data_IF_521402022341
#
_entry.id   IF_521402022341
#
_cell.length_a   1.000
_cell.length_b   1.000
_cell.length_c   1.000
_cell.angle_alpha   90.00
_cell.angle_beta   90.00
_cell.angle_gamma   90.00
#
_symmetry.space_group_name_H-M   'P 1'
#
loop_
_entity.id
_entity.type
_entity.pdbx_description
1 polymer ?
#
# COMPACT_ATOMS: atom_id res chain seq x y z
N UNK A 1 -13.59 13.28 1.41
CA UNK A 1 -14.18 12.38 2.30
C UNK A 1 -12.53 12.15 2.94
N UNK A 2 -12.33 11.60 4.20
CA UNK A 2 -11.83 10.94 4.95
C UNK A 2 -11.04 9.56 4.26
N UNK A 3 -10.33 9.29 4.73
CA UNK A 3 -9.40 7.75 4.25
C UNK A 3 -10.60 6.90 4.83
N UNK A 4 -11.19 7.23 6.46
CA UNK A 4 -11.62 5.68 7.07
C UNK A 4 -12.74 5.76 6.17
N UNK A 5 -13.44 6.62 6.08
CA UNK A 5 -14.73 6.63 5.45
C UNK A 5 -14.99 6.44 4.19
N UNK A 6 -13.66 6.33 3.25
CA UNK A 6 -13.62 5.66 2.18
C UNK A 6 -13.33 4.41 2.35
N UNK A 7 -13.02 3.54 3.32
CA UNK A 7 -12.71 2.12 3.84
C UNK A 7 -13.96 1.24 4.10
N UNK A 8 -14.90 2.30 4.75
CA UNK A 8 -15.72 2.10 5.38
C UNK A 8 -17.11 2.13 4.25
N UNK A 9 -17.05 3.19 3.05
CA UNK A 9 -17.99 2.55 1.89
C UNK A 9 -17.47 1.79 1.47
N UNK A 10 -16.20 1.26 1.25
CA UNK A 10 -15.63 0.27 0.28
C UNK A 10 -15.85 -1.25 0.95
N UNK A 11 -16.10 -1.34 2.07
CA UNK A 11 -16.41 -2.50 2.77
C UNK A 11 -18.24 -2.16 2.65
N UNK A 12 -18.82 -1.77 2.10
CA UNK A 12 -20.48 -1.36 2.10
C UNK A 12 -20.47 -1.76 0.82
N UNK A 13 -19.85 -1.45 -0.41
CA UNK A 13 -19.88 -1.66 -1.74
C UNK A 13 -19.46 -3.23 -1.39
N UNK A 14 -18.45 -4.00 -1.00
CA UNK A 14 -18.08 -5.10 -0.97
C UNK A 14 -19.00 -5.77 -0.29
N UNK A 15 -19.84 -5.99 0.98
CA UNK A 15 -21.03 -6.28 1.02
C UNK A 15 -22.57 -6.46 0.19
N UNK A 16 -22.36 -5.76 -0.69
CA UNK A 16 -23.25 -5.63 -1.69
C UNK A 16 -23.18 -5.81 -2.63
N UNK A 17 -21.96 -6.41 -2.99
CA UNK A 17 -21.88 -7.92 -4.02
C UNK A 17 -20.87 -7.17 -5.41
N UNK A 18 -20.45 -5.81 -5.56
CA UNK A 18 -19.55 -4.99 -6.45
C UNK A 18 -18.45 -5.98 -6.36
N UNK A 19 -18.04 -5.40 -7.30
CA UNK A 19 -16.25 -5.72 -8.30
C UNK A 19 -15.71 -4.84 -7.94
N UNK A 20 -14.53 -5.25 -6.67
CA UNK A 20 -13.39 -4.29 -6.24
C UNK A 20 -12.59 -4.76 -6.89
N UNK A 21 -11.19 -4.22 -6.92
CA UNK A 21 -9.69 -4.05 -7.16
C UNK A 21 -8.59 -3.74 -5.66
N UNK A 22 -8.10 -4.87 -5.47
CA UNK A 22 -6.86 -4.55 -4.10
C UNK A 22 -5.45 -4.39 -4.89
N UNK A 23 -5.04 -3.10 -4.34
CA UNK A 23 -4.06 -2.55 -4.82
C UNK A 23 -2.51 -2.58 -3.90
N UNK A 24 -1.57 -2.93 -4.09
CA UNK A 24 -0.40 -3.06 -3.58
C UNK A 24 0.89 -2.17 -3.91
N UNK A 25 1.57 -1.11 -3.52
CA UNK A 25 2.57 -0.35 -4.22
C UNK A 25 3.26 -0.78 -3.05
N UNK A 26 4.74 -1.14 -3.56
CA UNK A 26 5.64 -1.41 -2.34
C UNK A 26 7.19 -1.68 -3.21
N UNK A 27 7.97 -2.24 -1.68
CA UNK A 27 9.25 -3.04 -2.25
C UNK A 27 9.34 -4.31 -2.28
N UNK A 28 10.63 -4.76 -2.10
CA UNK A 28 10.96 -6.38 -2.12
C UNK A 28 9.70 -7.11 -1.25
N UNK A 29 9.25 -6.76 -0.07
CA UNK A 29 8.29 -7.16 0.78
C UNK A 29 6.88 -7.76 0.12
N UNK A 30 6.63 -6.34 -0.39
CA UNK A 30 5.39 -6.35 -1.29
C UNK A 30 5.46 -7.02 -2.69
N UNK A 31 6.78 -7.07 -3.25
CA UNK A 31 7.02 -8.00 -4.69
C UNK A 31 6.35 -9.66 -3.73
N UNK A 32 6.41 -9.72 -2.33
CA UNK A 32 6.84 -11.12 -2.13
C UNK A 32 7.98 -12.14 -2.13
N UNK A 33 9.11 -10.79 -1.78
CA UNK A 33 10.68 -11.96 -1.72
C UNK A 33 10.47 -12.61 -0.60
N UNK A 34 10.63 -13.83 -0.34
CA UNK A 34 11.36 -14.90 0.29
C UNK A 34 9.81 -16.11 0.74
N UNK A 35 9.08 -15.11 -0.15
CA UNK A 35 7.71 -16.14 -0.08
C UNK A 35 7.70 -17.26 -0.82
N UNK A 36 7.78 -18.43 -0.54
CA UNK A 36 7.61 -19.98 -1.48
C UNK A 36 6.73 -19.97 -2.46
N UNK A 37 5.51 -18.92 -2.58
CA UNK A 37 4.42 -19.14 -3.67
C UNK A 37 3.82 -17.39 -3.95
N UNK A 38 3.78 -17.45 -4.95
CA UNK A 38 2.61 -16.00 -5.09
C UNK A 38 1.19 -15.98 -3.56
N UNK A 39 0.78 -16.97 -3.28
CA UNK A 39 0.22 -17.05 -1.88
C UNK A 39 0.59 -17.20 -0.76
N UNK A 40 1.43 -17.41 -0.84
CA UNK A 40 1.93 -16.70 0.61
C UNK A 40 2.68 -15.14 0.86
N UNK A 41 2.40 -14.55 -0.30
CA UNK A 41 3.52 -13.57 0.46
C UNK A 41 1.97 -12.37 1.10
N UNK A 42 2.13 -11.62 2.16
CA UNK A 42 1.17 -10.84 2.85
C UNK A 42 0.51 -10.21 1.77
N UNK A 43 0.36 -9.57 0.91
CA UNK A 43 -0.59 -9.15 -0.22
C UNK A 43 -1.42 -9.85 -0.60
N UNK A 44 -0.87 -10.76 -0.71
CA UNK A 44 -2.13 -12.10 -1.32
C UNK A 44 -2.98 -12.61 -0.49
N UNK A 45 -2.23 -12.79 0.92
CA UNK A 45 -3.15 -13.03 1.90
C UNK A 45 -4.38 -12.05 2.86
N UNK A 46 -3.61 -11.15 2.51
CA UNK A 46 -4.95 -9.55 2.57
C UNK A 46 -5.54 -9.83 1.72
N UNK A 47 -5.21 -9.70 0.05
CA UNK A 47 -6.14 -10.18 -0.65
C UNK A 47 -7.29 -11.39 -0.73
N UNK A 48 -6.95 -12.43 0.15
CA UNK A 48 -7.77 -13.48 0.71
C UNK A 48 -8.71 -13.39 1.66
N UNK A 49 -7.92 -12.37 2.50
CA UNK A 49 -8.96 -11.77 3.90
C UNK A 49 -10.37 -10.76 3.08
N UNK A 50 -9.70 -9.97 1.82
CA UNK A 50 -11.43 -9.62 1.32
C UNK A 50 -12.24 -10.58 0.51
N UNK A 51 -11.87 -11.49 -0.39
CA UNK A 51 -12.30 -12.57 -0.68
C UNK A 51 -13.81 -13.57 0.48
N UNK A 52 -13.10 -13.73 1.51
CA UNK A 52 -13.18 -14.15 2.95
C UNK A 52 -14.62 -13.88 3.38
N UNK A 53 -13.91 -12.46 3.91
CA UNK A 53 -14.94 -11.31 4.85
C UNK A 53 -16.20 -11.15 3.22
N UNK A 54 -16.04 -11.17 2.17
CA UNK A 54 -17.47 -10.79 1.27
C UNK A 54 -17.21 -11.47 0.54
N UNK A 55 -17.79 -12.77 0.73
CA UNK A 55 -18.22 -13.66 -0.42
C UNK A 55 -19.14 -13.73 -2.01
N UNK A 56 -19.88 -12.46 -1.66
CA UNK A 56 -21.00 -12.18 -2.55
C UNK A 56 -20.22 -11.01 -3.57
N UNK A 57 -18.65 -10.58 -2.98
CA UNK A 57 -18.49 -9.48 -4.12
C UNK A 57 -17.09 -10.70 -5.09
N UNK A 58 -16.78 -9.39 -5.89
CA UNK A 58 -15.52 -10.14 -6.83
C UNK A 58 -14.11 -9.27 -6.63
N UNK A 59 -13.14 -10.02 -6.85
CA UNK A 59 -11.94 -8.98 -6.24
C UNK A 59 -10.83 -9.25 -7.34
N UNK A 60 -10.29 -8.48 -7.64
CA UNK A 60 -9.25 -8.19 -8.85
C UNK A 60 -7.70 -7.66 -7.89
N UNK A 61 -6.70 -8.70 -8.14
CA UNK A 61 -5.33 -8.32 -7.50
C UNK A 61 -4.43 -7.85 -8.51
N UNK A 62 -4.10 -6.72 -7.70
CA UNK A 62 -2.85 -6.01 -7.83
C UNK A 62 -1.90 -5.79 -7.46
N UNK A 63 -0.72 -6.15 -7.47
CA UNK A 63 0.64 -6.64 -7.33
C UNK A 63 1.33 -5.36 -7.91
N UNK A 64 1.69 -3.93 -7.52
CA UNK A 64 2.72 -3.25 -7.65
C UNK A 64 3.83 -3.19 -6.63
N UNK A 65 4.32 -4.19 -6.40
CA UNK A 65 5.49 -4.53 -5.45
C UNK A 65 7.55 -4.50 -6.28
N UNK A 66 8.13 -3.78 -6.19
CA UNK A 66 9.20 -3.71 -7.12
C UNK A 66 9.98 -3.90 -6.16
N UNK A 67 11.38 -4.66 -6.01
CA UNK A 67 12.37 -5.10 -5.28
C UNK A 67 13.00 -3.91 -5.14
N UNK A 68 14.05 -3.57 -4.24
CA UNK A 68 14.80 -2.53 -3.95
C UNK A 68 14.49 -0.86 -4.20
N UNK A 69 13.05 -0.98 -4.33
CA UNK A 69 12.46 0.75 -5.08
C UNK A 69 12.19 1.40 -3.45
N UNK A 70 12.16 2.76 -3.74
CA UNK A 70 11.74 3.31 -2.75
C UNK A 70 10.97 4.45 -3.15
N UNK A 71 9.88 5.26 -2.35
CA UNK A 71 9.12 5.78 -2.50
C UNK A 71 9.25 6.69 -3.36
N UNK A 72 10.14 7.70 -3.54
CA UNK A 72 10.80 8.48 -4.80
C UNK A 72 10.22 7.48 -6.37
N UNK A 73 10.89 6.08 -6.60
CA UNK A 73 10.26 5.54 -7.79
C UNK A 73 9.24 5.17 -7.85
N UNK A 74 8.45 4.57 -6.33
CA UNK A 74 7.25 4.33 -6.41
C UNK A 74 6.46 5.51 -6.92
N UNK A 75 6.55 6.45 -6.34
CA UNK A 75 5.44 7.45 -6.86
C UNK A 75 5.75 7.35 -8.04
N UNK A 76 6.92 7.58 -9.24
CA UNK A 76 7.06 7.64 -10.56
C UNK A 76 6.11 6.87 -11.14
N UNK A 77 6.55 5.49 -10.70
CA UNK A 77 5.66 4.57 -11.68
C UNK A 77 4.03 3.91 -11.43
N UNK A 78 3.43 4.41 -9.86
CA UNK A 78 2.22 4.29 -9.72
C UNK A 78 1.30 4.35 -10.21
N UNK A 79 1.22 5.43 -11.18
CA UNK A 79 0.01 5.00 -12.33
C UNK A 79 0.38 3.31 -13.24
N UNK A 80 1.70 3.00 -13.99
CA UNK A 80 1.82 2.34 -14.78
C UNK A 80 1.27 0.90 -13.83
N UNK A 81 1.94 0.71 -12.39
CA UNK A 81 2.14 -0.33 -12.04
C UNK A 81 0.84 -1.10 -10.96
N UNK A 82 -0.21 0.17 -10.71
CA UNK A 82 -1.05 -0.07 -9.92
C UNK A 82 -2.28 0.86 -10.56
N UNK A 83 -2.23 2.31 -10.46
CA UNK A 83 -3.29 3.27 -10.83
C UNK A 83 -4.41 2.60 -12.08
N UNK A 84 -3.26 2.40 -12.93
CA UNK A 84 -4.06 2.53 -13.79
C UNK A 84 -5.32 1.24 -14.45
N UNK A 85 -5.00 0.11 -12.80
CA UNK A 85 -5.80 -0.70 -12.99
C UNK A 85 -6.90 0.05 -11.89
N UNK A 86 -7.77 1.49 -11.69
CA UNK A 86 -8.56 1.89 -11.19
C UNK A 86 -8.57 1.30 -9.77
N UNK A 87 -7.45 1.05 -8.60
CA UNK A 87 -7.68 0.20 -7.26
C UNK A 87 -8.79 1.22 -6.71
N UNK A 88 -9.52 0.28 -5.76
CA UNK A 88 -10.79 0.30 -5.10
C UNK A 88 -9.83 1.16 -3.09
N UNK A 89 -8.81 0.41 -3.21
CA UNK A 89 -7.82 0.34 -2.04
C UNK A 89 -6.19 0.21 -2.57
N UNK A 90 -5.96 0.80 -1.65
CA UNK A 90 -3.87 0.53 -1.99
C UNK A 90 -3.14 0.56 -0.63
N UNK A 91 -2.57 -0.64 -0.43
CA UNK A 91 -1.60 -0.86 0.72
C UNK A 91 -0.12 0.14 -0.04
N UNK A 92 -0.11 0.81 0.83
CA UNK A 92 1.58 1.32 0.94
C UNK A 92 2.44 0.79 1.57
N UNK A 93 4.00 0.44 1.11
CA UNK A 93 5.06 -0.07 1.91
C UNK A 93 6.45 0.46 1.52
N UNK A 94 6.90 1.24 1.92
CA UNK A 94 8.26 1.87 1.59
C UNK A 94 9.17 1.88 2.70
N UNK A 95 8.50 1.53 4.01
CA UNK A 95 9.64 2.13 5.64
C UNK A 95 10.73 0.83 5.68
N UNK A 96 11.19 0.41 4.78
CA UNK A 96 12.49 -0.12 4.87
C UNK A 96 13.31 -0.19 3.59
N UNK A 97 12.95 0.93 2.67
CA UNK A 97 13.34 1.43 1.31
C UNK A 97 13.80 2.88 1.53
N UNK A 98 12.90 3.38 2.54
CA UNK A 98 13.46 4.87 2.31
C UNK A 98 14.52 5.09 3.62
N UNK A 99 15.35 6.06 3.88
CA UNK A 99 16.19 6.25 5.04
C UNK A 99 14.73 7.06 5.78
N UNK A 100 15.47 7.47 6.76
CA UNK A 100 14.73 7.95 7.99
C UNK A 100 14.99 9.88 7.74
N UNK A 101 14.66 10.62 6.79
CA UNK A 101 14.77 11.79 6.46
C UNK A 101 13.98 12.42 5.84
N UNK A 102 14.01 13.96 5.43
CA UNK A 102 13.35 14.81 4.80
C UNK A 102 13.19 14.70 3.07
N UNK A 103 14.03 14.23 2.39
CA UNK A 103 13.98 13.75 1.12
C UNK A 103 12.85 12.67 0.58
N UNK A 104 12.62 11.74 1.98
CA UNK A 104 12.04 10.51 1.68
C UNK A 104 10.70 10.55 2.11
N UNK A 105 10.41 11.69 3.25
CA UNK A 105 9.20 12.33 4.00
C UNK A 105 9.02 13.04 2.90
N UNK A 106 9.04 13.86 1.53
CA UNK A 106 8.55 14.53 0.44
C UNK A 106 8.28 13.91 -0.63
N UNK A 107 9.12 12.23 -0.83
CA UNK A 107 8.58 11.80 -1.70
C UNK A 107 7.30 10.39 -1.47
N UNK A 108 7.55 10.42 -0.38
CA UNK A 108 6.69 9.73 0.22
C UNK A 108 4.95 10.62 0.17
N UNK A 109 5.47 11.76 0.52
CA UNK A 109 3.96 12.60 0.71
C UNK A 109 3.31 12.49 -0.77
N UNK A 110 4.10 12.79 -1.75
CA UNK A 110 4.28 13.17 -2.69
C UNK A 110 3.13 11.66 -3.79
N UNK A 111 3.67 10.81 -2.99
CA UNK A 111 3.27 9.20 -3.65
C UNK A 111 1.75 9.15 -2.64
N UNK A 112 1.51 9.27 -1.38
CA UNK A 112 0.03 9.30 -0.92
C UNK A 112 -0.75 10.59 -2.06
N UNK A 113 -0.27 11.51 -1.63
CA UNK A 113 -0.96 12.43 -2.78
C UNK A 113 -1.60 12.13 -3.82
N UNK A 114 -0.30 11.09 -4.87
CA UNK A 114 -0.82 10.71 -5.80
C UNK A 114 -2.00 9.89 -5.54
N UNK A 115 -1.55 9.20 -5.01
CA UNK A 115 -2.91 7.54 -4.78
C UNK A 115 -3.95 8.89 -4.39
N UNK A 116 -3.99 9.51 -3.37
CA UNK A 116 -5.03 10.16 -3.08
C UNK A 116 -6.30 10.89 -3.83
N UNK A 117 -5.45 11.13 -5.34
CA UNK A 117 -6.30 12.12 -5.90
C UNK A 117 -6.51 11.69 -7.36
N UNK A 118 -6.34 10.24 -7.24
CA UNK A 118 -6.80 9.39 -8.31
C UNK A 118 -7.59 9.34 -8.79
N UNK A 119 -8.29 8.88 -10.25
CA UNK A 119 -9.48 9.50 -10.88
C UNK A 119 -10.61 8.16 -9.56
N UNK A 120 -9.87 7.34 -9.37
CA UNK A 120 -10.74 6.21 -8.60
C UNK A 120 -10.69 6.31 -7.13
N UNK A 121 -10.34 7.13 -6.57
CA UNK A 121 -10.15 8.23 -5.18
C UNK A 121 -9.97 6.57 -4.54
N UNK A 122 -9.35 5.87 -4.16
CA UNK A 122 -8.66 4.68 -3.35
C UNK A 122 -8.70 5.37 -2.52
N UNK A 123 -9.31 3.74 -1.39
CA UNK A 123 -8.92 3.84 0.15
C UNK A 123 -7.41 3.44 0.34
N UNK A 124 -6.91 4.30 1.23
CA UNK A 124 -5.14 4.06 1.43
C UNK A 124 -5.36 3.39 3.19
N UNK A 125 -4.30 2.41 2.57
CA UNK A 125 -3.16 2.10 4.21
C UNK A 125 -1.72 2.05 4.08
N UNK A 126 -0.94 2.65 4.91
CA UNK A 126 0.12 2.75 5.16
C UNK A 126 0.69 1.19 5.88
N UNK A 127 1.91 0.91 5.36
CA UNK A 127 2.45 -0.33 6.12
C UNK A 127 3.78 0.15 6.25
N UNK A 128 4.30 -0.36 7.54
CA UNK A 128 5.83 -0.05 8.25
C UNK A 128 6.35 -1.39 8.51
N UNK A 129 7.16 -1.93 7.46
CA UNK A 129 8.19 -2.82 8.32
C UNK A 129 9.09 -2.99 8.43
N UNK A 130 10.31 -3.40 8.76
CA UNK A 130 11.12 -2.81 9.67
C UNK A 130 12.18 -4.32 9.75
N UNK A 131 13.33 -3.41 10.15
CA UNK A 131 14.93 -4.72 9.77
C UNK A 131 14.47 -5.60 10.70
N UNK A 132 14.22 -6.66 11.13
CA UNK A 132 13.96 -7.17 12.58
C UNK A 132 14.88 -8.15 13.65
N UNK A 133 16.85 -7.15 13.07
CA UNK A 133 17.80 -7.24 13.86
C UNK A 133 17.99 -5.93 14.59
N UNK A 134 17.61 -4.90 14.13
CA UNK A 134 17.84 -3.37 14.78
C UNK A 134 16.67 -2.61 14.90
N UNK A 135 15.63 -3.09 14.28
CA UNK A 135 14.17 -2.55 14.64
C UNK A 135 14.40 -0.87 14.01
N UNK A 136 15.15 -0.88 12.50
CA UNK A 136 15.39 0.26 11.97
C UNK A 136 14.14 0.06 10.72
N UNK A 137 13.62 1.41 11.06
CA UNK A 137 12.84 1.66 9.51
C UNK A 137 12.04 3.08 9.31
N UNK A 138 11.70 3.69 8.48
CA UNK A 138 11.43 5.06 7.86
C UNK A 138 10.19 5.66 8.40
N UNK A 139 9.56 4.80 9.43
CA UNK A 139 8.20 4.62 9.78
C UNK A 139 7.44 6.34 10.59
N UNK A 140 8.74 6.65 11.31
CA UNK A 140 8.61 8.01 11.95
C UNK A 140 7.92 8.95 10.85
N UNK A 141 8.91 9.67 9.48
CA UNK A 141 8.60 10.18 8.67
C UNK A 141 6.99 9.68 7.77
N UNK A 142 6.53 8.55 7.61
CA UNK A 142 5.68 8.09 6.89
C UNK A 142 4.21 8.17 7.61
N UNK A 143 4.60 7.58 9.16
CA UNK A 143 3.23 7.88 9.76
C UNK A 143 3.19 9.83 9.99
N UNK A 144 4.04 10.82 9.80
CA UNK A 144 3.64 11.81 10.02
C UNK A 144 2.96 12.51 8.65
N UNK A 145 2.76 12.42 7.96
CA UNK A 145 2.46 12.22 6.53
C UNK A 145 0.97 11.02 6.58
N UNK A 146 1.58 10.31 6.58
CA UNK A 146 -0.06 9.33 7.27
C UNK A 146 -1.19 9.96 7.96
N UNK A 147 -0.85 10.29 9.21
CA UNK A 147 -1.64 11.27 10.08
C UNK A 147 -2.47 12.91 9.77
N UNK A 148 -1.21 13.59 9.24
CA UNK A 148 -1.37 14.50 8.35
C UNK A 148 -2.63 14.17 7.22
N UNK A 149 -3.05 13.20 6.39
CA UNK A 149 -3.94 12.79 5.10
C UNK A 149 -5.16 11.95 6.13
N UNK A 150 -5.32 12.00 7.26
CA UNK A 150 -6.27 10.62 8.45
C UNK A 150 -5.99 8.91 7.19
N UNK A 151 -4.51 8.84 7.02
CA UNK A 151 -4.31 7.44 6.70
C UNK A 151 -4.17 6.58 7.39
N UNK A 152 -4.87 5.18 8.01
CA UNK A 152 -4.70 4.38 9.08
C UNK A 152 -3.02 3.87 8.10
N UNK A 153 -2.60 3.32 9.49
CA UNK A 153 -1.32 2.72 9.60
C UNK A 153 -0.76 2.05 10.15
N UNK A 154 -0.49 0.54 9.77
CA UNK A 154 0.08 -0.42 10.70
C UNK A 154 1.43 -0.73 10.36
N UNK A 155 2.41 -0.70 11.65
CA UNK A 155 3.39 -1.01 11.92
C UNK A 155 3.84 -1.78 12.83
N UNK A 156 4.47 -2.96 11.93
CA UNK A 156 5.53 -4.00 12.20
C UNK A 156 6.37 -3.90 13.13
N UNK A 157 7.20 -2.53 13.54
CA UNK A 157 7.83 -1.93 14.71
C UNK A 157 7.23 -2.35 15.78
N UNK A 158 6.03 -1.77 15.73
CA UNK A 158 5.29 -1.34 16.92
C UNK A 158 4.73 -2.76 17.63
N UNK A 159 4.30 -3.95 16.47
CA UNK A 159 3.79 -5.00 16.85
C UNK A 159 4.39 -6.36 17.25
N UNK A 160 5.10 -6.83 15.90
CA UNK A 160 5.74 -7.84 15.83
C UNK A 160 7.45 -8.00 16.11
N UNK A 161 7.78 -6.76 15.86
CA UNK A 161 9.14 -6.32 16.39
C UNK A 161 9.62 -6.72 18.16
N UNK A 162 8.41 -6.45 18.51
CA UNK A 162 8.90 -6.82 20.42
C UNK A 162 8.84 -7.64 20.67
N UNK A 163 7.77 -8.23 20.19
CA UNK A 163 7.83 -10.14 20.29
C UNK A 163 8.74 -10.75 19.82
N UNK A 164 9.64 -10.06 18.66
CA UNK A 164 11.14 -10.97 18.19
C UNK A 164 12.32 -10.15 19.48
N UNK A 165 12.35 -9.16 19.59
CA UNK A 165 13.32 -8.68 20.63
C UNK A 165 13.58 -9.62 22.14
N UNK A 166 11.77 -9.98 22.77
CA UNK A 166 11.61 -10.42 23.96
C UNK A 166 12.16 -11.96 23.31
N UNK A 167 12.05 -12.24 22.25
CA UNK A 167 12.29 -14.06 22.02
C UNK A 167 11.58 -14.73 22.40
N UNK A 168 9.94 -13.92 22.35
CA UNK A 168 8.89 -14.82 22.26
C UNK A 168 8.04 -15.21 20.47
N UNK A 169 8.33 -14.80 19.37
CA UNK A 169 9.57 -14.68 18.06
C UNK A 169 10.47 -15.26 18.43
N UNK A 170 10.79 -16.50 17.40
CA UNK A 170 12.21 -16.81 16.97
C UNK A 170 12.81 -16.09 15.77
N UNK A 171 13.74 -15.18 15.55
CA UNK A 171 14.03 -14.32 13.98
C UNK A 171 13.77 -15.43 13.10
N UNK A 172 14.93 -16.21 13.21
CA UNK A 172 14.81 -17.03 11.95
C UNK A 172 14.28 -18.03 11.39
N UNK A 173 12.21 -17.87 12.58
CA UNK A 173 11.30 -18.82 11.78
C UNK A 173 10.88 -17.73 11.41
N UNK A 174 10.59 -16.48 10.79
CA UNK A 174 9.90 -15.59 10.31
C UNK A 174 11.13 -14.73 9.01
N UNK A 175 12.54 -14.84 9.37
CA UNK A 175 13.16 -14.60 8.33
C UNK A 175 14.64 -14.80 8.54
N UNK A 176 15.09 -15.26 7.23
CA UNK A 176 16.51 -15.76 7.14
C UNK A 176 17.34 -14.36 6.93
N UNK A 177 17.02 -13.14 6.49
CA UNK A 177 18.05 -12.24 6.25
C UNK A 177 17.74 -10.96 7.06
N UNK A 178 17.00 -11.28 8.14
CA UNK A 178 16.24 -10.02 8.77
C UNK A 178 15.70 -9.10 8.73
N UNK A 179 15.36 -9.13 7.22
CA UNK A 179 14.56 -8.01 6.33
C UNK A 179 13.54 -8.48 5.73
N UNK A 180 13.75 -9.99 5.30
CA UNK A 180 12.35 -10.35 4.10
C UNK A 180 11.32 -11.17 4.81
N UNK A 181 10.51 -11.30 5.32
CA UNK A 181 9.37 -12.53 5.87
C UNK A 181 9.82 -13.99 4.79
N UNK A 182 9.55 -14.86 5.78
CA UNK A 182 9.27 -16.05 4.90
C UNK A 182 7.68 -15.90 4.75
N UNK A 183 7.14 -17.16 4.45
CA UNK A 183 5.77 -17.33 4.51
C UNK A 183 5.25 -17.37 5.65
N UNK A 184 5.53 -17.77 7.04
CA UNK A 184 5.26 -17.54 8.24
C UNK A 184 4.97 -16.33 8.76
N UNK A 185 6.42 -15.16 8.73
CA UNK A 185 6.77 -13.78 8.80
C UNK A 185 5.67 -13.55 7.71
N UNK A 186 5.24 -13.34 6.30
CA UNK A 186 4.35 -13.00 5.68
C UNK A 186 2.76 -12.71 6.19
N UNK A 187 2.45 -14.01 6.78
CA UNK A 187 1.53 -14.30 7.60
C UNK A 187 0.82 -13.59 8.64
N UNK A 188 2.57 -13.23 9.61
CA UNK A 188 2.41 -12.11 10.45
C UNK A 188 2.16 -11.17 10.00
N UNK A 189 2.43 -10.18 9.07
CA UNK A 189 2.21 -8.86 8.66
C UNK A 189 1.10 -8.80 8.14
N UNK A 190 0.53 -9.98 7.19
CA UNK A 190 -0.43 -10.28 6.84
C UNK A 190 -2.08 -9.96 7.78
N UNK A 191 -1.92 -10.88 8.89
CA UNK A 191 -2.85 -10.79 9.81
C UNK A 191 -2.27 -9.67 10.84
N UNK A 192 -1.81 -8.34 10.84
CA UNK A 192 -1.85 -6.94 11.71
C UNK A 192 -2.50 -6.14 10.64
N UNK A 193 -2.18 -6.37 8.88
CA UNK A 193 -3.23 -5.59 8.21
C UNK A 193 -5.09 -6.28 8.62
N UNK A 194 -4.76 -7.18 8.56
CA UNK A 194 -6.22 -7.99 8.64
C UNK A 194 -7.15 -7.77 10.01
N UNK A 195 -6.47 -7.59 11.36
CA UNK A 195 -6.59 -6.80 12.20
C UNK A 195 -7.24 -5.32 12.09
N UNK A 196 -6.30 -4.53 11.79
CA UNK A 196 -7.23 -3.35 11.75
C UNK A 196 -8.31 -3.39 10.36
N UNK A 197 -8.72 -3.90 9.33
CA UNK A 197 -9.30 -4.15 8.29
C UNK A 197 -10.76 -5.27 9.32
N UNK A 198 -10.38 -5.90 9.96
CA UNK A 198 -11.71 -6.57 10.65
C UNK A 198 -11.87 -5.76 12.10
N UNK A 199 -11.34 -4.68 12.28
CA UNK A 199 -11.63 -3.50 13.61
C UNK A 199 -12.40 -2.38 12.53
N UNK A 200 -12.44 -2.04 11.25
CA UNK A 200 -13.53 -1.18 10.56
C UNK A 200 -14.55 -1.96 10.43
N UNK A 201 -14.49 -3.07 9.52
CA UNK A 201 -15.73 -4.02 9.32
C UNK A 201 -16.72 -4.07 10.54
N UNK A 202 -15.61 -4.42 11.43
CA UNK A 202 -16.91 -4.21 13.24
C UNK A 202 -17.70 -3.18 13.14
N UNK A 203 -17.17 -2.12 12.81
CA UNK A 203 -17.65 -0.79 13.13
C UNK A 203 -18.90 -0.61 11.99
N UNK A 204 -18.38 -0.59 10.80
CA UNK A 204 -19.42 -0.77 9.59
C UNK A 204 -20.73 -1.65 9.77
N UNK A 205 -20.31 -2.75 10.39
CA UNK A 205 -21.60 -3.91 10.28
C UNK A 205 -22.43 -3.28 12.09
N UNK A 206 -21.67 -2.55 12.84
CA UNK A 206 -22.66 -1.50 13.86
C UNK A 206 -23.53 -0.94 13.69
N UNK A 207 -22.82 0.24 12.18
CA UNK A 207 -23.30 1.05 12.02
C UNK A 207 -24.57 0.92 11.15
N UNK A 208 -24.47 -0.39 10.10
CA UNK A 208 -25.42 -0.46 9.75
C UNK A 208 -26.65 -1.03 10.48
N UNK A 209 -26.53 -1.63 11.60
CA UNK A 209 -27.50 -2.16 12.66
C UNK A 209 -28.42 -1.25 13.40
N UNK A 210 -27.44 -0.30 13.65
CA UNK A 210 -28.48 0.90 14.00
C UNK A 210 -29.18 1.93 13.11
N UNK A 211 -29.47 1.34 11.52
CA UNK A 211 -29.96 2.19 10.89
C UNK A 211 -29.16 3.42 10.47
N UNK A 212 -27.95 4.10 11.33
CA UNK A 212 -27.19 4.87 10.54
C UNK A 212 -27.41 4.70 9.15
N UNK A 213 -27.97 5.78 7.69
CA UNK A 213 -27.40 5.73 6.76
C UNK A 213 -26.68 6.76 6.79
N UNK A 214 -25.26 6.69 6.66
CA UNK A 214 -24.32 7.20 6.24
C UNK A 214 -25.20 7.77 4.21
N UNK A 215 -25.01 8.90 4.26
CA UNK A 215 -25.73 9.15 2.88
C UNK A 215 -24.62 8.74 2.09
N UNK A 216 -25.14 7.45 1.15
CA UNK A 216 -24.30 6.90 0.01
C UNK A 216 -23.97 8.10 -1.41
N UNK A 217 -23.10 9.02 -1.17
CA UNK A 217 -23.07 9.50 -1.82
C UNK A 217 -21.26 9.15 -2.68
N UNK A 218 -21.89 7.94 -3.12
CA UNK A 218 -21.35 7.39 -4.20
C UNK A 218 -21.78 7.69 -5.81
N UNK A 219 -22.11 8.58 -6.13
CA UNK A 219 -22.06 9.42 -7.64
C UNK A 219 -20.95 9.85 -7.90
N UNK A 220 -20.12 8.97 -9.12
CA UNK A 220 -19.00 9.04 -9.17
C UNK A 220 -18.58 10.28 -9.86
N UNK A 221 -18.65 10.81 -9.14
CA UNK A 221 -18.71 12.69 -10.16
C UNK A 221 -17.32 12.67 -9.52
N UNK A 222 -16.42 13.35 -10.19
CA UNK A 222 -15.09 14.00 -10.17
C UNK A 222 -15.28 15.11 -9.45
N UNK A 223 -15.49 15.16 -8.01
CA UNK A 223 -15.45 15.77 -6.86
C UNK A 223 -13.76 15.79 -6.88
N UNK A 224 -13.54 17.21 -7.36
CA UNK A 224 -11.43 17.13 -6.71
C UNK A 224 -12.23 16.65 -5.33
N UNK A 225 -11.36 16.05 -5.05
CA UNK A 225 -10.57 15.72 -3.49
C UNK A 225 -9.67 16.38 -3.08
N UNK A 226 -10.89 18.00 -1.88
CA UNK A 226 -9.94 18.34 -1.46
C UNK A 226 -9.01 18.09 -0.21
N UNK A 227 -7.96 17.36 -0.59
CA UNK A 227 -6.63 17.23 0.05
C UNK A 227 -6.65 18.56 1.10
N UNK A 228 -6.01 18.54 2.65
CA UNK A 228 -4.81 18.95 3.00
C UNK A 228 -3.93 19.64 1.99
N UNK A 229 -3.41 21.04 2.28
CA UNK A 229 -1.97 21.79 2.02
C UNK A 229 -0.95 20.89 2.08
N UNK A 230 0.19 20.16 1.53
CA UNK A 230 1.05 19.41 1.74
C UNK A 230 1.79 19.81 2.73
N UNK A 231 2.29 19.22 3.76
CA UNK A 231 3.30 19.27 4.71
C UNK A 231 4.82 19.74 4.20
N UNK A 232 5.39 18.53 2.96
CA UNK A 232 6.69 19.17 2.43
C UNK A 232 6.54 20.41 1.37
N UNK A 233 7.09 20.84 0.64
CA UNK A 233 7.47 21.71 -0.35
C UNK A 233 6.86 20.85 -1.74
N UNK A 234 6.31 19.15 -1.41
CA UNK A 234 5.54 18.57 -2.29
C UNK A 234 6.60 18.46 -3.69
N UNK A 235 7.65 18.77 -3.97
CA UNK A 235 8.30 18.62 -5.42
C UNK A 235 8.43 17.02 -6.66
N UNK A 236 7.89 16.23 -5.87
CA UNK A 236 7.42 14.96 -6.46
C UNK A 236 6.10 14.14 -6.41
N UNK A 237 5.27 15.15 -6.36
CA UNK A 237 4.07 14.66 -6.72
C UNK A 237 3.26 14.46 -8.22
N UNK A 238 4.08 15.12 -8.95
CA UNK A 238 3.87 14.61 -10.31
C UNK A 238 4.77 14.17 -10.90
N UNK A 239 6.16 13.14 -10.26
CA UNK A 239 6.83 12.08 -10.80
C UNK A 239 6.45 11.37 -11.96
N UNK A 240 6.64 10.82 -13.01
CA UNK A 240 6.23 9.98 -13.77
C UNK A 240 7.80 9.65 -14.63
N UNK A 241 7.07 7.93 -14.59
CA UNK A 241 8.07 7.08 -15.66
C UNK A 241 8.02 7.99 -17.04
N UNK A 242 9.02 8.34 -17.89
CA UNK A 242 9.21 8.33 -19.12
C UNK A 242 9.99 7.22 -19.89
N UNK A 243 9.28 6.37 -20.91
CA UNK A 243 10.06 5.06 -21.76
C UNK A 243 11.01 6.43 -22.44
N UNK A 244 11.97 6.06 -22.85
CA UNK A 244 12.75 6.66 -23.97
C UNK A 244 12.31 6.77 -24.94
N UNK A 245 11.46 5.49 -25.45
CA UNK A 245 11.29 5.78 -26.75
C UNK A 245 9.62 6.20 -27.38
N UNK A 246 9.45 6.69 -26.05
CA UNK A 246 8.16 7.68 -26.49
C UNK A 246 8.34 9.18 -26.14
N UNK A 247 10.38 9.67 -26.14
CA UNK A 247 10.56 10.81 -26.34
C UNK A 247 11.61 11.04 -27.64
N UNK A 248 11.71 12.16 -28.20
CA UNK A 248 12.55 12.75 -28.73
C UNK A 248 13.68 12.17 -28.09
N UNK A 249 14.55 11.90 -27.49
CA UNK A 249 15.70 11.71 -26.94
C UNK A 249 16.70 11.23 -28.02
N UNK A 250 17.77 12.47 -27.60
CA UNK A 250 19.11 11.81 -28.35
C UNK A 250 19.89 11.28 -27.48
N UNK A 251 20.58 10.12 -27.69
CA UNK A 251 21.17 9.29 -27.02
C UNK A 251 22.94 9.33 -27.49
N UNK A 252 23.70 10.47 -26.70
CA UNK A 252 24.55 10.28 -27.34
C UNK A 252 25.54 9.11 -26.20
N UNK A 253 26.21 8.25 -26.97
CA UNK A 253 26.67 6.81 -26.30
C UNK A 253 25.83 5.67 -25.40
N UNK A 254 24.78 5.67 -25.64
CA UNK A 254 23.92 4.88 -25.31
C UNK A 254 23.22 4.24 -26.48
N UNK A 255 23.00 3.02 -26.04
CA UNK A 255 22.35 2.09 -27.54
C UNK A 255 20.61 1.71 -26.69
N UNK A 256 19.99 1.96 -27.67
CA UNK A 256 18.46 1.18 -27.31
C UNK A 256 18.47 -0.33 -27.60
N UNK A 257 18.73 -1.00 -26.37
CA UNK A 257 18.43 -2.22 -26.89
C UNK A 257 16.96 -2.69 -26.47
N UNK A 258 16.51 -3.19 -28.03
CA UNK A 258 15.35 -3.42 -28.22
C UNK A 258 14.64 -5.07 -27.07
N UNK A 259 14.17 -4.58 -26.03
CA UNK A 259 13.63 -5.56 -24.74
C UNK A 259 12.84 -6.50 -25.61
N UNK A 260 13.28 -7.42 -26.26
CA UNK A 260 12.88 -8.86 -26.46
C UNK A 260 11.64 -9.06 -25.38
N UNK A 261 10.54 -9.18 -25.22
CA UNK A 261 10.08 -9.86 -24.66
C UNK A 261 10.12 -10.93 -25.04
N UNK A 262 11.37 -11.81 -24.09
CA UNK A 262 11.10 -13.44 -23.42
C UNK A 262 9.36 -13.72 -23.29
N UNK A 263 8.28 -14.30 -23.91
CA UNK A 263 7.34 -15.10 -23.54
C UNK A 263 7.44 -15.57 -22.43
#
# INVERSE_FOLDING_TARGET
MDNITRLKNLMKRAANGESLVIGFLGGSITQGSLSSTPETCYAYLVYEWWKKSFPNATFSFVNGGIGGTTSHYGGARAWKDVLCYRPDIVTVDFSVNDDANEFFEETYEGTLRRLLMAPSAPAVIVLNNVFYDTGKNAQEYHNRIADHYGIPHVSIKDTIFPDVESGKIVRADITPDNLHPNDKGHRLVADEICKLLDSIKAEVEKETIAGENIEDKSTKTEASVLLPAPLTENAYEHSRLIQIQDNEAILDGFLVDPIEKKG
#
